data_IF_674239583362
#
_entry.id   IF_674239583362
#
_cell.length_a   1.000
_cell.length_b   1.000
_cell.length_c   1.000
_cell.angle_alpha   90.00
_cell.angle_beta   90.00
_cell.angle_gamma   90.00
#
_symmetry.space_group_name_H-M   'P 1'
#
loop_
_entity.id
_entity.type
_entity.pdbx_description
1 polymer ?
#
# COMPACT_ATOMS: atom_id res chain seq x y z
N UNK A 1 -22.42 48.01 -68.91
CA UNK A 1 -22.86 47.06 -67.89
C UNK A 1 -22.26 45.77 -67.77
N UNK A 2 -20.80 45.67 -67.00
CA UNK A 2 -20.23 44.87 -67.05
C UNK A 2 -20.45 43.86 -66.23
N UNK A 3 -20.08 42.55 -67.09
CA UNK A 3 -20.11 41.21 -65.99
C UNK A 3 -19.06 40.64 -65.16
N UNK A 4 -19.20 40.58 -64.04
CA UNK A 4 -17.89 39.93 -63.09
C UNK A 4 -17.33 39.06 -63.64
N UNK A 5 -15.91 38.74 -63.37
CA UNK A 5 -15.14 37.79 -63.06
C UNK A 5 -14.84 37.49 -62.07
N UNK A 6 -14.64 36.34 -61.73
CA UNK A 6 -13.82 35.58 -60.65
C UNK A 6 -14.78 35.29 -59.09
N UNK A 7 -14.74 34.20 -58.82
CA UNK A 7 -14.94 33.66 -57.55
C UNK A 7 -14.14 32.67 -57.92
N UNK A 8 -12.50 32.81 -57.55
CA UNK A 8 -11.73 32.33 -56.68
C UNK A 8 -11.86 31.29 -55.75
N UNK A 9 -11.94 30.05 -55.70
CA UNK A 9 -12.34 29.24 -54.33
C UNK A 9 -11.05 29.55 -53.42
N UNK A 10 -11.77 29.93 -52.40
CA UNK A 10 -10.72 29.78 -50.97
C UNK A 10 -10.10 28.53 -50.91
N UNK A 11 -8.61 29.00 -49.95
CA UNK A 11 -8.09 27.69 -49.87
C UNK A 11 -8.92 27.01 -48.39
N UNK A 12 -8.79 26.11 -49.01
CA UNK A 12 -9.35 24.30 -47.67
C UNK A 12 -8.55 24.86 -46.78
N UNK A 13 -8.68 24.71 -45.40
CA UNK A 13 -8.48 25.18 -43.95
C UNK A 13 -7.71 23.61 -44.05
N UNK A 14 -6.78 23.36 -43.47
CA UNK A 14 -6.35 21.85 -43.29
C UNK A 14 -7.20 21.77 -41.72
N UNK A 15 -8.18 21.09 -41.59
CA UNK A 15 -8.32 20.71 -40.20
C UNK A 15 -7.21 20.45 -38.87
N UNK A 16 -7.39 20.58 -37.53
CA UNK A 16 -6.05 21.08 -36.85
C UNK A 16 -5.27 19.67 -36.60
N UNK A 17 -6.48 18.59 -36.66
CA UNK A 17 -5.83 16.97 -36.45
C UNK A 17 -5.82 15.94 -37.33
N UNK A 18 -4.68 15.57 -37.78
CA UNK A 18 -4.89 14.92 -38.75
C UNK A 18 -4.03 13.71 -38.35
N UNK A 19 -4.24 13.01 -37.24
CA UNK A 19 -3.27 11.85 -36.70
C UNK A 19 -3.18 10.91 -37.80
N UNK A 20 -1.81 10.62 -37.90
CA UNK A 20 -0.96 9.32 -38.95
C UNK A 20 -1.20 8.18 -37.67
N UNK A 21 -1.61 7.52 -39.00
CA UNK A 21 -1.95 6.23 -38.72
C UNK A 21 -0.97 5.33 -37.28
N UNK A 22 0.33 6.12 -37.62
CA UNK A 22 1.90 5.35 -36.62
C UNK A 22 1.46 6.34 -35.34
N UNK A 23 0.70 7.77 -35.25
CA UNK A 23 0.40 7.98 -33.61
C UNK A 23 -0.76 7.23 -33.35
N UNK A 24 -1.73 6.46 -33.85
CA UNK A 24 -2.54 5.54 -33.12
C UNK A 24 -1.64 4.63 -32.22
N UNK A 25 -1.17 4.42 -31.28
CA UNK A 25 -0.78 3.64 -30.38
C UNK A 25 -1.41 2.32 -30.59
N UNK A 26 -1.44 1.96 -31.74
CA UNK A 26 -1.35 0.29 -32.10
C UNK A 26 -1.12 -0.54 -31.51
N UNK A 27 -0.26 -0.59 -30.63
CA UNK A 27 0.41 -1.62 -29.20
C UNK A 27 -0.64 -2.15 -28.56
N UNK A 28 -1.61 -0.99 -28.25
CA UNK A 28 -2.53 -1.52 -27.12
C UNK A 28 -3.92 -2.73 -28.20
N UNK A 29 -3.77 -2.12 -29.39
CA UNK A 29 -4.63 -3.44 -30.18
C UNK A 29 -3.84 -4.66 -30.83
N UNK A 30 -3.05 -4.43 -30.97
CA UNK A 30 -1.93 -5.54 -30.98
C UNK A 30 -1.99 -6.51 -29.69
N UNK A 31 -1.70 -5.86 -28.81
CA UNK A 31 -1.92 -6.64 -27.02
C UNK A 31 -3.46 -7.09 -27.34
N UNK A 32 -4.68 -6.21 -27.41
CA UNK A 32 -5.45 -6.97 -27.21
C UNK A 32 -6.09 -8.49 -28.49
N UNK A 33 -5.60 -8.17 -29.66
CA UNK A 33 -5.30 -9.49 -30.41
C UNK A 33 -4.52 -10.27 -30.15
N UNK A 34 -2.87 -9.93 -29.32
CA UNK A 34 -1.82 -11.21 -29.02
C UNK A 34 -2.66 -11.77 -27.65
N UNK A 35 -3.48 -11.26 -27.04
CA UNK A 35 -4.48 -11.73 -26.05
C UNK A 35 -5.13 -13.24 -26.41
N UNK A 36 -5.46 -12.87 -27.42
CA UNK A 36 -6.60 -13.92 -28.03
C UNK A 36 -5.75 -15.06 -29.33
N UNK A 37 -4.16 -14.85 -29.18
CA UNK A 37 -3.57 -15.33 -30.11
C UNK A 37 -3.47 -17.22 -29.42
N UNK A 38 -4.01 -18.11 -30.17
CA UNK A 38 -3.76 -18.98 -29.73
C UNK A 38 -2.03 -20.07 -29.78
N UNK A 39 -1.33 -19.15 -30.44
CA UNK A 39 0.50 -20.03 -30.54
C UNK A 39 0.93 -19.01 -29.31
N UNK A 40 0.39 -17.77 -29.20
CA UNK A 40 1.06 -17.26 -27.65
C UNK A 40 0.07 -17.66 -26.61
N UNK A 41 -0.70 -18.10 -26.09
CA UNK A 41 -1.34 -19.19 -25.31
C UNK A 41 -0.49 -20.41 -24.89
N UNK A 42 -0.35 -20.86 -26.71
CA UNK A 42 0.72 -21.97 -26.59
C UNK A 42 1.56 -22.11 -25.70
N UNK A 43 2.30 -21.06 -26.19
CA UNK A 43 3.82 -20.61 -25.91
C UNK A 43 3.71 -20.59 -24.35
N UNK A 44 2.98 -19.70 -23.65
CA UNK A 44 2.58 -19.49 -21.93
C UNK A 44 2.48 -20.50 -21.13
N UNK A 45 1.54 -21.70 -22.51
CA UNK A 45 1.27 -23.09 -21.63
C UNK A 45 2.54 -23.20 -21.51
N UNK A 46 3.64 -23.64 -22.60
CA UNK A 46 4.45 -24.60 -22.74
C UNK A 46 5.19 -23.93 -21.71
N UNK A 47 5.69 -22.82 -21.23
CA UNK A 47 6.47 -21.92 -20.19
C UNK A 47 6.27 -22.20 -18.46
N UNK A 48 4.74 -22.29 -18.73
CA UNK A 48 4.76 -22.96 -17.39
C UNK A 48 4.31 -24.26 -17.36
N UNK A 49 4.53 -25.20 -17.84
CA UNK A 49 4.73 -26.54 -18.11
C UNK A 49 6.24 -27.20 -17.97
N UNK A 50 7.41 -26.18 -18.27
CA UNK A 50 8.60 -26.03 -18.31
C UNK A 50 8.92 -25.53 -16.46
N UNK A 51 8.31 -24.42 -16.44
CA UNK A 51 8.97 -24.12 -15.18
C UNK A 51 7.99 -24.83 -13.86
N UNK A 52 7.09 -25.53 -14.05
CA UNK A 52 6.07 -25.74 -12.75
C UNK A 52 6.94 -27.16 -12.20
N UNK A 53 7.35 -26.66 -11.05
CA UNK A 53 7.66 -27.71 -10.55
C UNK A 53 6.86 -29.24 -9.89
N UNK A 54 5.51 -28.92 -9.68
CA UNK A 54 4.29 -30.00 -9.86
C UNK A 54 4.39 -30.56 -10.96
N UNK A 55 4.39 -30.27 -12.18
CA UNK A 55 4.64 -31.01 -13.01
C UNK A 55 6.18 -31.87 -13.60
N UNK A 56 6.61 -31.39 -13.05
CA UNK A 56 8.14 -32.26 -13.09
C UNK A 56 7.94 -32.87 -12.23
N UNK A 57 7.43 -33.48 -10.97
CA UNK A 57 7.31 -34.18 -10.21
C UNK A 57 6.41 -35.50 -10.81
N UNK A 58 5.61 -34.99 -10.94
CA UNK A 58 3.98 -35.74 -11.89
C UNK A 58 4.79 -36.14 -13.23
N UNK A 59 5.48 -35.80 -13.85
CA UNK A 59 6.55 -36.51 -14.88
C UNK A 59 7.53 -37.57 -14.36
N UNK A 60 8.11 -37.25 -12.97
CA UNK A 60 9.07 -38.19 -12.66
C UNK A 60 8.24 -39.75 -11.87
N UNK A 61 7.02 -39.02 -11.76
CA UNK A 61 6.18 -40.18 -10.84
C UNK A 61 5.23 -41.33 -12.30
N UNK A 62 5.26 -40.56 -13.23
CA UNK A 62 5.29 -41.15 -14.53
C UNK A 62 6.13 -42.29 -14.64
N UNK A 63 7.36 -41.73 -14.92
CA UNK A 63 8.54 -42.38 -15.04
C UNK A 63 8.29 -43.72 -14.36
N UNK A 64 8.24 -43.55 -13.05
CA UNK A 64 8.43 -44.79 -12.11
C UNK A 64 7.45 -45.62 -12.10
N UNK A 65 5.65 -45.18 -12.11
CA UNK A 65 4.84 -46.17 -12.65
C UNK A 65 5.17 -47.14 -13.59
N UNK A 66 5.69 -46.22 -15.17
CA UNK A 66 5.86 -47.19 -16.56
C UNK A 66 7.21 -48.10 -15.87
N UNK A 67 7.95 -48.28 -15.37
CA UNK A 67 9.18 -49.41 -14.56
C UNK A 67 8.44 -49.64 -13.95
N UNK A 68 7.25 -49.36 -13.55
CA UNK A 68 6.63 -50.71 -12.36
C UNK A 68 6.08 -51.70 -12.96
N UNK A 69 5.75 -51.04 -14.28
CA UNK A 69 4.64 -52.01 -15.04
C UNK A 69 2.98 -51.32 -15.24
N UNK A 70 2.93 -50.21 -14.48
CA UNK A 70 1.46 -49.40 -13.85
C UNK A 70 1.41 -48.06 -15.06
N UNK A 71 2.36 -47.77 -16.17
CA UNK A 71 1.95 -46.57 -16.59
C UNK A 71 0.76 -45.98 -17.18
N UNK A 72 0.32 -46.95 -18.04
CA UNK A 72 -1.53 -46.44 -18.20
C UNK A 72 -2.20 -46.22 -17.29
N UNK A 73 -2.13 -46.92 -16.42
CA UNK A 73 -3.49 -46.85 -15.11
C UNK A 73 -2.94 -45.66 -14.55
N UNK A 74 -1.86 -44.85 -14.12
CA UNK A 74 -1.50 -43.92 -13.56
C UNK A 74 -1.73 -42.65 -14.47
N UNK A 75 -1.31 -42.90 -16.02
CA UNK A 75 -1.56 -41.77 -16.23
C UNK A 75 -3.09 -41.28 -16.65
N UNK A 76 -4.13 -42.63 -16.58
CA UNK A 76 -5.48 -41.93 -16.45
C UNK A 76 -6.05 -41.40 -15.09
N UNK A 77 -5.05 -41.87 -14.11
CA UNK A 77 -5.37 -41.82 -12.95
C UNK A 77 -4.92 -40.02 -12.69
N UNK A 78 -3.73 -40.07 -12.82
CA UNK A 78 -3.02 -38.53 -13.41
C UNK A 78 -4.31 -37.27 -13.99
N UNK A 79 -4.26 -37.81 -15.21
CA UNK A 79 -4.92 -37.13 -16.17
C UNK A 79 -6.64 -37.06 -15.44
N UNK A 80 -7.36 -37.70 -14.66
CA UNK A 80 -8.48 -36.88 -13.75
C UNK A 80 -8.15 -36.59 -12.63
N UNK A 81 -7.30 -36.88 -12.04
CA UNK A 81 -6.85 -35.80 -10.81
C UNK A 81 -6.43 -34.15 -11.49
N UNK A 82 -5.96 -34.54 -12.50
CA UNK A 82 -5.78 -33.20 -12.68
C UNK A 82 -6.93 -32.44 -13.44
N UNK A 83 -7.94 -33.02 -13.68
CA UNK A 83 -9.24 -32.57 -14.35
C UNK A 83 -10.17 -31.72 -12.72
N UNK A 84 -9.69 -33.00 -11.51
CA UNK A 84 -10.56 -32.95 -10.44
C UNK A 84 -10.27 -31.85 -10.01
N UNK A 85 -8.53 -31.35 -9.83
CA UNK A 85 -8.22 -30.35 -8.92
C UNK A 85 -8.54 -29.07 -10.02
N UNK A 86 -8.90 -29.06 -10.52
CA UNK A 86 -9.13 -27.89 -11.69
C UNK A 86 -10.03 -27.72 -12.21
N UNK A 87 -11.53 -28.41 -12.15
CA UNK A 87 -12.93 -28.61 -12.24
C UNK A 87 -13.85 -29.03 -11.04
N UNK A 88 -13.34 -29.05 -10.14
CA UNK A 88 -14.28 -29.26 -8.76
C UNK A 88 -14.37 -27.63 -8.13
N UNK A 89 -15.23 -27.50 -7.54
CA UNK A 89 -15.75 -26.58 -6.59
C UNK A 89 -15.37 -26.55 -5.03
N UNK A 90 -14.28 -26.22 -4.68
CA UNK A 90 -13.40 -26.63 -3.38
C UNK A 90 -14.33 -26.14 -2.81
N UNK A 91 -14.20 -27.04 -1.36
CA UNK A 91 -14.94 -26.39 -0.15
C UNK A 91 -14.24 -25.55 0.69
N UNK A 92 -14.43 -24.42 0.78
CA UNK A 92 -14.14 -24.30 1.98
C UNK A 92 -13.13 -24.67 3.18
N UNK A 93 -11.65 -24.61 3.20
CA UNK A 93 -10.70 -25.29 4.29
C UNK A 93 -10.41 -25.92 3.89
N UNK A 94 -10.11 -26.82 2.76
CA UNK A 94 -8.92 -27.26 2.25
C UNK A 94 -7.24 -26.95 2.11
N UNK A 95 -6.59 -27.85 2.87
CA UNK A 95 -5.08 -26.91 2.95
C UNK A 95 -4.43 -27.63 1.77
N UNK A 96 -3.63 -26.82 1.56
CA UNK A 96 -2.75 -26.36 0.58
C UNK A 96 -1.31 -27.68 0.51
N UNK A 97 -1.02 -28.78 -0.17
CA UNK A 97 0.03 -29.92 -0.21
C UNK A 97 1.05 -28.99 0.25
N UNK A 98 1.61 -27.63 0.04
CA UNK A 98 2.67 -26.52 0.60
C UNK A 98 2.53 -26.24 2.11
N UNK A 99 1.65 -26.91 3.01
CA UNK A 99 1.64 -26.57 4.28
C UNK A 99 2.94 -27.50 5.14
N UNK A 100 4.39 -26.52 5.46
CA UNK A 100 4.96 -27.30 6.28
C UNK A 100 3.84 -27.61 7.60
N UNK A 101 4.50 -28.67 8.18
CA UNK A 101 4.37 -29.06 9.03
C UNK A 101 4.60 -28.15 10.60
N UNK A 102 4.10 -27.35 10.86
CA UNK A 102 3.93 -26.45 12.33
C UNK A 102 4.10 -27.55 13.48
N UNK A 103 5.10 -27.50 14.00
CA UNK A 103 5.31 -28.11 15.03
C UNK A 103 4.89 -27.65 16.47
N UNK A 104 3.84 -28.59 17.15
CA UNK A 104 2.98 -28.74 18.04
C UNK A 104 3.01 -27.21 18.60
N UNK A 105 1.62 -27.44 18.29
CA UNK A 105 0.60 -26.27 18.61
C UNK A 105 0.71 -26.03 20.87
N UNK A 106 1.49 -25.57 21.12
CA UNK A 106 1.35 -25.02 22.59
C UNK A 106 -0.19 -24.89 22.73
N UNK A 107 -0.55 -25.05 24.01
CA UNK A 107 -1.79 -24.79 24.78
C UNK A 107 -2.68 -23.23 23.79
N UNK A 108 -3.88 -23.67 23.26
CA UNK A 108 -4.43 -22.67 22.77
C UNK A 108 -5.24 -21.77 24.32
N UNK A 109 -4.50 -20.45 24.07
CA UNK A 109 -5.27 -19.27 25.49
C UNK A 109 -6.78 -19.45 25.45
N UNK A 110 -7.23 -19.56 26.64
CA UNK A 110 -8.41 -19.60 26.90
C UNK A 110 -8.79 -17.57 25.94
N UNK A 111 -10.30 -17.99 25.79
CA UNK A 111 -11.36 -16.96 24.74
C UNK A 111 -10.79 -15.87 25.91
N UNK A 112 -9.59 -14.79 24.77
CA UNK A 112 -9.28 -13.37 26.01
C UNK A 112 -10.65 -12.72 26.07
N UNK A 113 -10.99 -12.43 27.53
CA UNK A 113 -11.75 -11.53 27.93
C UNK A 113 -11.99 -10.00 27.55
N UNK A 114 -13.24 -10.16 26.72
CA UNK A 114 -13.13 -8.35 26.13
C UNK A 114 -12.74 -7.30 26.91
N UNK A 115 -11.82 -6.37 26.70
CA UNK A 115 -11.11 -5.16 27.62
C UNK A 115 -12.48 -4.79 28.08
N UNK A 116 -12.44 -3.91 29.19
CA UNK A 116 -13.32 -3.13 29.90
C UNK A 116 -13.09 -1.58 29.25
N UNK A 117 -12.41 -1.36 28.52
CA UNK A 117 -12.30 -0.22 27.46
C UNK A 117 -11.46 -0.22 26.38
N UNK A 118 -11.23 0.45 25.63
CA UNK A 118 -10.37 0.93 24.28
C UNK A 118 -9.31 1.53 24.85
N UNK A 119 -7.78 0.98 24.27
CA UNK A 119 -7.04 1.73 24.14
C UNK A 119 -6.96 2.96 23.42
N UNK A 120 -6.71 4.06 23.85
CA UNK A 120 -7.00 5.52 23.38
C UNK A 120 -5.45 5.65 22.73
N UNK A 121 -5.51 5.57 21.20
CA UNK A 121 -4.82 6.14 20.53
C UNK A 121 -5.18 7.56 20.17
N UNK A 122 -4.04 8.67 19.49
CA UNK A 122 -3.88 9.29 19.31
C UNK A 122 -3.66 10.25 18.09
N UNK A 123 -2.40 9.65 17.57
CA UNK A 123 -2.07 9.45 16.48
C UNK A 123 -1.43 8.05 15.63
N UNK A 124 -0.79 7.98 14.25
CA UNK A 124 -0.24 7.30 13.98
C UNK A 124 1.56 8.02 14.42
N UNK A 125 2.03 7.69 14.62
CA UNK A 125 3.52 7.91 15.00
C UNK A 125 4.81 7.74 13.84
N UNK A 126 4.86 6.57 13.71
CA UNK A 126 6.05 6.02 12.68
C UNK A 126 5.99 4.59 12.41
N UNK A 127 7.04 4.42 11.12
CA UNK A 127 7.08 2.78 10.92
C UNK A 127 8.61 2.23 10.54
N UNK A 128 8.24 0.91 11.25
CA UNK A 128 9.99 0.82 11.21
C UNK A 128 10.01 -0.54 9.76
N UNK A 129 11.45 -0.52 9.14
CA UNK A 129 11.54 -1.23 8.20
C UNK A 129 12.96 -1.88 8.13
N UNK A 130 12.86 -3.22 7.86
CA UNK A 130 14.56 -4.03 8.14
C UNK A 130 14.55 -3.86 6.84
N UNK A 131 15.88 -3.98 6.28
CA UNK A 131 16.29 -3.85 4.76
C UNK A 131 18.05 -4.54 4.84
N UNK A 132 17.72 -5.48 3.84
CA UNK A 132 18.81 -5.89 3.24
C UNK A 132 20.06 -5.33 3.13
N UNK A 133 20.00 -4.74 1.93
CA UNK A 133 20.94 -3.31 1.38
C UNK A 133 20.55 -2.27 1.84
N UNK A 134 20.73 -2.00 3.13
CA UNK A 134 20.46 -0.82 3.81
C UNK A 134 21.02 0.20 3.20
N UNK A 135 21.82 0.19 2.67
CA UNK A 135 22.51 1.52 1.65
C UNK A 135 21.54 2.20 0.70
N UNK A 136 21.20 1.12 0.19
CA UNK A 136 20.10 1.45 -1.24
C UNK A 136 19.04 1.87 -0.48
N UNK A 137 18.33 1.45 0.65
CA UNK A 137 17.00 1.90 1.15
C UNK A 137 17.64 3.44 1.76
N UNK A 138 19.25 3.53 2.12
CA UNK A 138 19.08 5.29 2.61
C UNK A 138 19.00 6.00 1.53
N UNK A 139 19.44 5.56 0.31
CA UNK A 139 19.48 6.43 -0.54
C UNK A 139 18.25 6.68 -1.47
N UNK A 140 17.52 5.81 -1.57
CA UNK A 140 16.36 5.72 -1.85
C UNK A 140 14.91 6.69 -0.99
N UNK A 141 15.37 6.57 0.38
CA UNK A 141 14.75 7.65 1.68
C UNK A 141 15.27 9.05 1.37
N UNK A 142 16.15 8.79 1.03
CA UNK A 142 16.51 10.65 1.07
C UNK A 142 15.88 11.24 -0.47
N UNK A 143 15.93 10.05 -1.31
CA UNK A 143 15.49 10.62 -2.88
C UNK A 143 13.98 10.63 -2.95
N UNK A 144 13.63 10.09 -1.84
CA UNK A 144 12.09 10.13 -1.39
C UNK A 144 11.51 11.31 -0.97
N UNK A 145 12.53 11.86 0.20
CA UNK A 145 12.26 13.19 0.61
C UNK A 145 12.03 12.93 2.10
N UNK A 146 12.72 11.81 2.34
CA UNK A 146 13.02 12.25 4.24
C UNK A 146 14.15 13.16 4.60
N UNK A 147 14.28 13.07 5.69
CA UNK A 147 15.35 13.75 6.22
C UNK A 147 15.92 12.87 7.17
N UNK A 148 17.04 12.65 7.17
CA UNK A 148 18.07 11.86 8.33
C UNK A 148 17.75 12.69 9.44
N UNK A 149 17.68 12.45 10.89
CA UNK A 149 17.70 12.32 12.10
C UNK A 149 18.51 11.93 13.12
N UNK A 150 19.02 11.08 13.38
CA UNK A 150 19.70 10.42 13.79
C UNK A 150 20.45 8.94 13.47
N UNK A 151 21.16 8.56 13.64
CA UNK A 151 22.31 7.11 13.23
C UNK A 151 22.69 6.70 14.65
N UNK A 152 22.36 5.40 14.36
CA UNK A 152 23.05 4.14 15.17
C UNK A 152 23.89 3.22 14.32
N UNK A 153 24.46 1.90 14.90
CA UNK A 153 25.39 1.14 14.26
C UNK A 153 24.25 0.45 13.31
N UNK A 154 22.96 0.11 14.23
CA UNK A 154 22.16 -0.64 13.31
C UNK A 154 20.56 -0.01 13.03
N UNK A 155 20.49 1.18 12.85
CA UNK A 155 19.51 1.82 12.58
C UNK A 155 19.36 3.44 12.07
N UNK A 156 18.48 3.61 11.06
CA UNK A 156 18.70 5.19 10.76
C UNK A 156 17.03 5.69 11.13
N UNK A 157 17.29 6.75 11.58
CA UNK A 157 15.82 7.40 12.24
C UNK A 157 15.80 8.58 10.85
N UNK A 158 14.65 8.73 10.56
CA UNK A 158 14.06 9.60 9.41
C UNK A 158 12.96 10.43 10.17
N UNK A 159 12.59 11.46 9.77
CA UNK A 159 11.65 12.76 9.70
C UNK A 159 11.32 13.45 8.74
N UNK A 160 10.27 13.97 8.70
CA UNK A 160 9.67 14.67 7.58
C UNK A 160 9.85 16.41 8.38
N UNK A 161 9.28 17.54 7.61
CA UNK A 161 9.38 18.80 7.99
C UNK A 161 8.21 19.27 8.90
N UNK A 162 7.72 17.91 9.43
CA UNK A 162 6.49 18.22 10.54
C UNK A 162 7.52 18.31 12.01
N UNK A 163 6.53 17.82 12.87
CA UNK A 163 7.13 18.33 14.26
C UNK A 163 7.37 16.86 14.64
N UNK A 164 6.86 15.99 14.40
CA UNK A 164 7.16 14.28 14.39
C UNK A 164 8.62 14.24 14.74
N UNK A 165 9.05 13.76 15.71
CA UNK A 165 10.95 13.16 15.89
C UNK A 165 11.24 12.30 15.32
N UNK A 166 10.36 11.33 14.88
CA UNK A 166 10.68 10.51 13.31
C UNK A 166 9.18 9.94 13.17
N UNK A 167 8.98 9.55 12.04
CA UNK A 167 8.34 8.56 10.92
C UNK A 167 8.68 7.65 10.20
N UNK A 168 10.00 7.15 10.25
CA UNK A 168 10.69 6.07 9.68
C UNK A 168 11.87 5.98 9.81
N UNK A 169 12.15 4.33 10.66
CA UNK A 169 13.01 4.10 10.94
C UNK A 169 13.43 2.62 10.05
N UNK A 170 14.67 3.12 9.16
CA UNK A 170 15.37 1.67 8.42
C UNK A 170 16.23 1.04 9.81
N UNK A 171 16.03 -0.08 9.82
CA UNK A 171 17.06 -1.26 10.51
C UNK A 171 17.70 -2.03 9.73
N UNK A 172 19.12 -1.99 10.19
CA UNK A 172 19.72 -3.71 9.09
C UNK A 172 19.37 -4.51 9.46
N UNK A 173 19.55 -4.99 8.79
CA UNK A 173 18.56 -6.76 9.33
C UNK A 173 19.39 -7.66 7.56
N UNK A 174 19.37 -8.67 7.95
CA UNK A 174 19.97 -9.91 6.83
C UNK A 174 18.15 -10.39 5.79
N UNK A 175 17.60 -9.80 6.19
CA UNK A 175 16.16 -9.89 5.68
C UNK A 175 15.24 -8.88 5.19
N UNK A 176 14.38 -8.86 4.46
CA UNK A 176 13.54 -7.53 4.73
C UNK A 176 12.16 -7.81 4.57
N UNK A 177 11.98 -7.01 5.96
CA UNK A 177 10.62 -7.29 6.57
C UNK A 177 9.96 -6.03 7.00
N UNK A 178 9.10 -5.89 7.34
CA UNK A 178 8.23 -4.97 7.82
C UNK A 178 8.09 -5.41 9.73
N UNK A 179 8.67 -3.94 10.20
CA UNK A 179 8.86 -3.64 11.41
C UNK A 179 7.99 -3.32 11.93
N UNK A 180 6.72 -2.98 11.26
CA UNK A 180 5.47 -2.72 12.32
C UNK A 180 5.38 -1.24 12.37
N UNK A 181 3.99 -1.18 12.72
CA UNK A 181 3.65 0.62 12.83
C UNK A 181 3.30 1.37 14.35
N UNK A 182 3.80 2.16 14.61
CA UNK A 182 3.49 2.88 15.56
C UNK A 182 2.62 4.39 15.99
N UNK A 183 2.07 3.78 16.93
CA UNK A 183 0.80 4.82 17.17
C UNK A 183 1.65 5.42 18.87
N UNK A 184 0.65 6.63 19.21
CA UNK A 184 0.92 7.81 20.21
C UNK A 184 -0.26 7.46 21.16
N UNK A 185 -0.17 6.54 22.28
CA UNK A 185 -0.75 6.71 23.33
C UNK A 185 -1.32 7.95 24.16
N UNK A 186 -2.48 8.30 24.32
CA UNK A 186 -2.79 9.00 25.49
C UNK A 186 -2.43 9.20 26.53
N UNK A 187 -1.96 8.51 27.24
CA UNK A 187 -1.23 8.32 28.44
C UNK A 187 -0.32 7.40 29.05
N UNK A 188 0.90 6.84 29.94
CA UNK A 188 1.81 5.98 30.38
C UNK A 188 0.59 5.03 30.64
N UNK A 189 -0.34 5.34 31.30
CA UNK A 189 -1.26 4.30 32.03
C UNK A 189 -2.34 3.83 30.84
N UNK A 190 -2.22 4.25 29.55
CA UNK A 190 -2.82 3.44 28.45
C UNK A 190 -1.17 2.20 27.94
N UNK A 191 -0.16 2.70 28.04
CA UNK A 191 0.82 1.73 27.88
C UNK A 191 0.75 0.39 28.83
N UNK A 192 0.69 1.15 30.26
CA UNK A 192 0.84 -0.33 30.97
C UNK A 192 -0.43 -0.91 31.17
N UNK A 193 -2.09 -0.08 30.38
CA UNK A 193 -2.58 -0.96 30.19
C UNK A 193 -2.66 -2.03 29.06
N UNK A 194 -2.45 -1.71 28.39
CA UNK A 194 -1.93 -2.61 26.91
C UNK A 194 -0.91 -3.35 26.91
N UNK A 195 -0.23 -3.25 27.71
CA UNK A 195 0.73 -3.95 27.74
C UNK A 195 0.51 -5.52 28.76
N UNK A 196 -0.93 -5.16 29.81
CA UNK A 196 -1.91 -6.29 30.43
C UNK A 196 -2.94 -7.06 29.56
N UNK A 197 -3.61 -6.36 28.73
CA UNK A 197 -4.21 -6.98 27.97
C UNK A 197 -4.29 -6.97 26.72
N UNK A 198 -2.96 -6.58 25.84
CA UNK A 198 -2.76 -7.36 23.97
C UNK A 198 -1.84 -8.61 24.28
N UNK A 199 -2.56 -9.22 23.18
CA UNK A 199 -1.65 -10.93 23.15
C UNK A 199 -0.06 -10.78 23.01
N UNK A 200 1.17 -11.02 23.32
CA UNK A 200 2.40 -11.20 23.44
C UNK A 200 3.18 -9.46 23.45
N UNK A 201 2.27 -8.75 24.38
CA UNK A 201 2.66 -7.59 24.17
C UNK A 201 4.19 -7.68 25.30
N UNK A 202 5.12 -6.31 25.30
CA UNK A 202 6.19 -6.33 26.01
C UNK A 202 5.56 -5.66 26.79
N UNK A 203 6.25 -5.52 28.28
CA UNK A 203 6.14 -4.87 29.45
C UNK A 203 6.40 -3.27 28.85
N UNK A 204 6.55 -2.10 29.06
CA UNK A 204 6.64 -0.83 29.17
C UNK A 204 8.59 -0.29 28.74
N UNK A 205 9.00 -0.36 28.02
CA UNK A 205 10.21 0.23 27.81
C UNK A 205 10.71 1.57 27.13
N UNK A 206 11.49 1.71 27.49
CA UNK A 206 12.29 3.10 26.77
C UNK A 206 13.08 3.01 25.53
N UNK A 207 12.52 4.39 24.70
CA UNK A 207 13.13 4.41 23.42
C UNK A 207 14.44 5.31 23.47
N UNK A 208 15.21 4.54 24.57
CA UNK A 208 16.93 5.61 24.78
C UNK A 208 17.26 5.88 23.37
N UNK A 209 17.32 5.43 22.27
CA UNK A 209 17.80 5.66 21.07
C UNK A 209 17.18 6.59 19.95
N UNK A 210 15.58 6.45 20.04
CA UNK A 210 15.13 7.07 19.15
C UNK A 210 14.56 8.25 19.52
N UNK A 211 14.96 9.36 18.07
CA UNK A 211 14.91 10.79 18.59
C UNK A 211 13.09 10.89 19.73
N UNK A 212 13.51 11.92 20.41
CA UNK A 212 12.03 12.35 21.16
C UNK A 212 12.08 11.59 22.37
N UNK A 213 12.96 10.34 22.29
CA UNK A 213 12.89 9.66 23.29
C UNK A 213 11.55 8.72 23.67
N UNK A 214 10.92 8.60 24.88
CA UNK A 214 9.21 8.19 25.36
C UNK A 214 9.58 6.72 25.73
N UNK A 215 8.30 6.20 26.12
CA UNK A 215 8.15 4.73 26.79
C UNK A 215 7.17 4.12 25.39
N UNK A 216 7.25 2.74 25.33
CA UNK A 216 6.86 2.07 24.05
C UNK A 216 6.88 0.53 24.57
N UNK A 217 5.79 0.33 24.42
CA UNK A 217 4.78 -0.82 24.73
C UNK A 217 4.67 -1.99 22.78
N UNK A 218 6.06 -3.05 22.55
CA UNK A 218 5.20 -3.70 21.17
C UNK A 218 4.72 -4.89 21.89
N UNK A 219 3.81 -5.14 20.92
CA UNK A 219 2.78 -6.39 20.88
C UNK A 219 2.98 -7.02 19.35
N UNK A 220 2.62 -8.19 19.12
CA UNK A 220 2.15 -9.12 17.54
C UNK A 220 0.71 -9.07 18.10
N UNK A 221 -0.02 -8.29 16.46
CA UNK A 221 -1.29 -8.69 16.58
C UNK A 221 -1.68 -10.01 15.86
N UNK A 222 -2.60 -10.77 16.97
CA UNK A 222 -3.14 -12.19 17.09
C UNK A 222 -3.20 -12.75 15.53
N UNK A 223 -3.72 -12.07 14.22
CA UNK A 223 -3.79 -13.31 12.90
C UNK A 223 -2.67 -13.52 12.60
N UNK A 224 -1.56 -12.23 11.90
CA UNK A 224 -0.40 -12.51 11.21
C UNK A 224 0.18 -12.47 11.69
N UNK A 225 0.84 -11.91 13.13
CA UNK A 225 1.48 -11.37 13.81
C UNK A 225 2.81 -10.35 13.67
N UNK A 226 1.75 -8.76 12.59
CA UNK A 226 2.61 -7.90 12.72
C UNK A 226 2.66 -7.43 14.19
N UNK A 227 3.80 -6.93 14.35
CA UNK A 227 4.69 -6.22 15.23
C UNK A 227 3.82 -4.54 15.47
N UNK A 228 3.08 -4.03 16.29
CA UNK A 228 2.65 -2.71 16.89
C UNK A 228 3.40 -2.35 17.57
N UNK A 229 3.46 -0.91 17.61
CA UNK A 229 4.28 -0.16 18.92
C UNK A 229 3.57 1.36 19.47
N UNK A 230 2.78 0.74 20.34
CA UNK A 230 2.30 1.79 21.32
C UNK A 230 3.08 2.37 21.90
N UNK A 231 3.30 3.79 21.63
CA UNK A 231 4.33 5.34 22.01
C UNK A 231 4.15 6.40 23.07
N UNK A 232 4.62 6.52 24.11
CA UNK A 232 4.07 7.71 24.92
C UNK A 232 5.37 8.62 25.22
N UNK A 233 5.06 9.65 25.61
CA UNK A 233 6.18 10.83 26.55
C UNK A 233 7.09 11.01 25.04
N UNK A 234 7.22 11.09 23.69
CA UNK A 234 8.03 11.33 22.56
C UNK A 234 8.12 13.02 22.86
N UNK A 235 9.36 13.59 22.57
CA UNK A 235 9.41 14.61 22.93
C UNK A 235 9.42 15.12 21.02
N UNK A 236 8.74 16.52 20.73
CA UNK A 236 8.81 16.67 20.01
C UNK A 236 9.87 17.27 19.04
N UNK A 237 10.32 17.39 18.02
CA UNK A 237 11.60 17.75 17.00
C UNK A 237 11.32 19.59 17.56
N UNK A 238 12.29 19.95 17.25
CA UNK A 238 12.80 21.54 17.90
C UNK A 238 12.29 22.29 16.85
N UNK A 239 11.93 21.94 15.11
CA UNK A 239 11.48 22.93 14.44
C UNK A 239 10.68 22.49 13.66
N UNK A 240 10.21 22.82 12.70
CA UNK A 240 9.06 22.87 11.63
C UNK A 240 9.12 23.56 10.38
N UNK A 241 9.69 23.29 9.59
CA UNK A 241 9.86 24.12 7.87
C UNK A 241 8.80 24.42 7.44
N UNK A 242 7.98 25.64 7.05
CA UNK A 242 6.68 25.72 6.99
C UNK A 242 7.14 26.40 5.30
N UNK A 243 6.69 25.88 4.73
CA UNK A 243 6.72 25.91 2.98
C UNK A 243 5.62 26.91 2.48
N UNK A 244 6.03 27.38 1.42
CA UNK A 244 5.00 28.02 0.87
C UNK A 244 3.84 27.83 0.01
N UNK A 245 2.61 28.49 0.81
CA UNK A 245 1.71 28.11 0.51
C UNK A 245 1.16 28.52 -1.14
N UNK A 246 1.20 27.47 -2.31
CA UNK A 246 0.77 28.36 -3.65
C UNK A 246 -0.45 29.05 -4.15
N UNK A 247 -0.27 30.48 -4.87
CA UNK A 247 -1.63 30.85 -4.91
C UNK A 247 -1.76 30.95 -6.51
N UNK A 248 -2.73 29.93 -6.55
CA UNK A 248 -3.31 29.86 -8.14
C UNK A 248 -3.77 30.54 -9.17
N UNK A 249 -3.54 30.92 -10.09
CA UNK A 249 -4.52 31.95 -11.14
C UNK A 249 -5.80 30.69 -11.85
N UNK A 250 -6.50 30.84 -11.55
CA UNK A 250 -7.81 30.24 -12.52
C UNK A 250 -7.83 30.93 -13.76
N UNK A 251 -9.05 30.76 -14.75
CA UNK A 251 -8.89 31.24 -16.12
C UNK A 251 -9.72 32.83 -15.89
N UNK A 252 -10.51 33.15 -15.06
CA UNK A 252 -10.97 34.19 -14.41
C UNK A 252 -10.99 34.60 -13.18
N UNK A 253 -10.54 34.21 -12.56
CA UNK A 253 -9.47 34.55 -11.31
C UNK A 253 -7.91 34.52 -11.17
N UNK A 254 -7.13 36.11 -11.19
CA UNK A 254 -5.70 36.20 -11.38
C UNK A 254 -5.69 36.27 -9.62
N UNK A 255 -4.93 35.26 -8.72
CA UNK A 255 -4.38 35.48 -7.46
C UNK A 255 -3.41 36.42 -7.09
N UNK A 256 -2.63 36.13 -8.22
CA UNK A 256 -1.35 36.27 -8.13
C UNK A 256 -0.87 37.72 -8.78
N UNK A 257 -0.31 38.71 -8.23
CA UNK A 257 0.49 40.40 -8.52
C UNK A 257 0.90 40.14 -10.07
N UNK A 258 1.24 41.09 -10.98
CA UNK A 258 1.75 41.08 -12.34
C UNK A 258 2.77 41.01 -11.67
N UNK A 259 3.67 40.45 -12.62
CA UNK A 259 5.56 40.02 -12.37
C UNK A 259 6.04 39.18 -11.68
N UNK A 260 4.93 38.48 -10.66
CA UNK A 260 4.73 37.51 -9.91
C UNK A 260 5.10 36.10 -10.52
N UNK A 261 5.72 35.29 -10.53
CA UNK A 261 6.02 34.01 -11.36
C UNK A 261 6.10 32.84 -9.98
N UNK A 262 5.37 31.95 -10.60
CA UNK A 262 5.97 30.42 -9.76
C UNK A 262 6.69 29.45 -10.50
N UNK A 263 8.28 29.52 -10.19
CA UNK A 263 9.16 28.24 -10.38
C UNK A 263 9.62 27.56 -8.96
N UNK A 264 9.41 26.27 -10.17
CA UNK A 264 10.08 25.20 -8.79
C UNK A 264 11.32 24.94 -9.18
N UNK A 265 11.73 24.43 -7.79
CA UNK A 265 13.22 23.57 -8.42
C UNK A 265 12.93 22.39 -8.15
N UNK A 266 13.71 21.49 -8.83
CA UNK A 266 13.45 19.86 -9.71
C UNK A 266 14.89 19.12 -8.30
N UNK A 267 13.84 18.60 -7.10
CA UNK A 267 14.21 18.08 -5.86
C UNK A 267 13.46 16.89 -5.36
N UNK A 268 13.82 16.15 -4.27
CA UNK A 268 13.05 15.28 -3.62
C UNK A 268 11.53 15.88 -2.98
N UNK A 269 10.42 15.22 -3.17
CA UNK A 269 9.33 16.10 -2.48
C UNK A 269 9.31 15.86 -1.01
N UNK A 270 9.38 16.82 -0.05
CA UNK A 270 9.90 16.71 1.33
C UNK A 270 8.59 15.97 1.87
N UNK A 271 8.62 15.01 2.92
CA UNK A 271 7.96 14.66 3.86
C UNK A 271 7.38 15.33 4.70
N UNK A 272 6.27 15.52 4.91
CA UNK A 272 5.32 15.97 6.44
C UNK A 272 5.52 15.38 7.42
N UNK A 273 4.67 14.29 7.22
CA UNK A 273 4.30 13.36 8.21
C UNK A 273 3.93 11.96 7.41
N UNK A 274 3.65 10.72 8.36
CA UNK A 274 3.44 10.05 8.37
C UNK A 274 2.24 9.92 8.25
N UNK A 275 0.92 9.40 7.20
CA UNK A 275 -0.67 9.60 7.34
C UNK A 275 -1.06 8.19 7.47
N UNK A 276 -0.78 6.91 6.88
CA UNK A 276 -1.66 5.75 7.06
C UNK A 276 -0.45 4.28 6.72
N UNK A 277 -0.53 3.80 7.28
CA UNK A 277 0.16 2.43 6.62
C UNK A 277 -1.31 1.63 6.34
N UNK A 278 -1.03 0.33 5.42
CA UNK A 278 -1.70 -0.80 5.18
C UNK A 278 -1.20 -2.33 5.48
N UNK A 279 -2.21 -3.16 5.63
CA UNK A 279 -1.69 -4.63 5.47
C UNK A 279 -2.59 -5.16 4.81
N UNK A 280 -2.31 -6.42 4.10
CA UNK A 280 -2.54 -7.56 3.67
C UNK A 280 -2.51 -8.59 4.77
N UNK A 281 -3.81 -9.00 4.90
CA UNK A 281 -4.41 -9.95 6.37
C UNK A 281 -4.66 -10.91 5.77
N UNK A 282 -4.52 -12.27 6.36
CA UNK A 282 -5.30 -13.53 6.05
C UNK A 282 -6.17 -14.02 6.45
N UNK A 283 -6.77 -13.35 7.51
CA UNK A 283 -8.34 -13.35 7.80
C UNK A 283 -8.81 -12.23 8.26
N UNK A 284 -9.46 -11.37 7.24
CA UNK A 284 -10.17 -9.99 7.48
C UNK A 284 -11.26 -10.07 8.81
N UNK A 285 -12.05 -10.61 8.82
CA UNK A 285 -12.98 -10.58 9.92
C UNK A 285 -12.04 -10.78 11.20
N UNK A 286 -11.30 -11.79 11.87
CA UNK A 286 -9.97 -11.32 12.87
C UNK A 286 -9.44 -10.60 12.89
N UNK A 287 -8.99 -9.74 12.10
CA UNK A 287 -8.54 -8.67 12.44
C UNK A 287 -9.52 -7.57 12.26
N UNK A 288 -10.25 -7.66 11.99
CA UNK A 288 -11.66 -6.61 12.03
C UNK A 288 -11.78 -6.41 13.39
N UNK A 289 -12.45 -7.71 13.85
CA UNK A 289 -12.59 -7.97 15.47
C UNK A 289 -11.40 -7.23 16.56
N UNK A 290 -10.61 -8.04 16.37
CA UNK A 290 -9.23 -7.43 16.76
C UNK A 290 -9.24 -5.89 16.89
N UNK A 291 -8.87 -5.31 15.88
CA UNK A 291 -8.70 -3.79 15.91
C UNK A 291 -9.53 -2.80 16.61
N UNK A 292 -10.67 -3.66 16.23
CA UNK A 292 -12.18 -2.67 16.49
C UNK A 292 -13.10 -3.31 18.37
N UNK A 293 -11.80 -3.93 18.62
CA UNK A 293 -12.29 -4.26 20.25
C UNK A 293 -11.08 -3.81 21.07
N UNK A 294 -10.15 -3.37 20.82
CA UNK A 294 -9.15 -3.09 21.32
C UNK A 294 -8.62 -1.84 21.07
N UNK A 295 -9.06 -0.90 20.18
CA UNK A 295 -8.26 0.17 20.15
C UNK A 295 -9.61 1.26 19.78
N UNK A 296 -9.75 2.92 20.19
CA UNK A 296 -10.76 3.75 19.48
C UNK A 296 -10.49 3.97 17.59
N UNK A 297 -10.65 2.60 17.27
CA UNK A 297 -10.62 2.85 15.66
C UNK A 297 -11.90 2.69 15.38
N UNK A 298 -12.63 3.66 14.44
CA UNK A 298 -14.38 3.77 13.63
C UNK A 298 -13.60 3.71 12.41
N UNK A 299 -14.59 3.06 11.40
CA UNK A 299 -14.26 2.58 9.82
C UNK A 299 -14.73 4.41 9.33
N UNK A 300 -13.88 4.64 8.25
CA UNK A 300 -14.36 5.75 7.00
C UNK A 300 -15.28 5.07 5.91
N UNK A 301 -14.70 3.90 5.51
CA UNK A 301 -14.79 3.18 4.65
C UNK A 301 -14.90 1.58 4.33
N UNK A 302 -16.04 0.97 4.20
CA UNK A 302 -15.94 -0.40 4.32
C UNK A 302 -16.29 -0.85 2.86
N UNK A 303 -15.55 -1.86 2.47
CA UNK A 303 -15.33 -2.31 1.04
C UNK A 303 -16.31 -3.73 1.39
N UNK A 304 -17.16 -4.28 0.49
CA UNK A 304 -17.57 -5.53 0.33
C UNK A 304 -17.53 -6.38 -0.67
N UNK A 305 -17.32 -7.99 -0.98
CA UNK A 305 -17.23 -8.50 -1.97
C UNK A 305 -19.33 -8.84 -2.72
N UNK A 306 -19.31 -8.97 -3.99
CA UNK A 306 -20.51 -9.88 -4.33
C UNK A 306 -21.48 -10.34 -3.26
N UNK A 307 -20.95 -10.75 -2.56
CA UNK A 307 -21.84 -11.82 -1.32
C UNK A 307 -22.02 -11.02 -0.22
N UNK A 308 -21.91 -9.84 -0.21
CA UNK A 308 -22.24 -8.95 0.76
C UNK A 308 -20.83 -8.76 2.15
N UNK A 309 -20.07 -9.72 2.16
CA UNK A 309 -19.37 -9.57 2.72
C UNK A 309 -17.84 -8.49 2.63
N UNK A 310 -17.64 -7.97 3.98
CA UNK A 310 -16.45 -7.10 4.04
C UNK A 310 -14.96 -8.08 3.74
N UNK A 311 -14.02 -6.83 3.15
CA UNK A 311 -13.23 -7.50 2.54
C UNK A 311 -11.83 -6.95 2.49
N UNK A 312 -12.47 -4.94 2.90
CA UNK A 312 -11.19 -4.01 3.18
C UNK A 312 -11.83 -3.05 3.65
N UNK A 313 -10.92 -2.35 4.74
CA UNK A 313 -11.49 -1.13 5.83
C UNK A 313 -10.83 -0.56 5.40
N UNK A 314 -11.01 0.75 5.42
CA UNK A 314 -10.03 2.01 6.02
C UNK A 314 -10.90 2.68 7.10
N UNK A 315 -9.99 2.79 7.94
CA UNK A 315 -9.93 2.97 9.71
C UNK A 315 -9.87 4.65 9.78
N UNK A 316 -10.41 5.20 10.87
CA UNK A 316 -10.15 6.72 11.91
C UNK A 316 -9.96 6.22 12.52
N UNK A 317 -9.44 7.11 13.94
CA UNK A 317 -9.03 7.16 15.14
C UNK A 317 -10.40 8.16 15.36
N UNK A 318 -11.28 7.26 16.11
CA UNK A 318 -12.16 7.93 17.22
C UNK A 318 -11.96 8.93 17.94
N UNK A 319 -11.64 10.31 17.71
CA UNK A 319 -11.34 11.13 18.83
C UNK A 319 -12.63 12.26 19.16
N UNK A 320 -13.98 11.94 19.05
CA UNK A 320 -14.82 12.93 18.88
C UNK A 320 -15.34 13.55 17.85
N UNK A 321 -15.26 14.83 18.57
CA UNK A 321 -14.97 15.96 17.52
C UNK A 321 -14.05 16.53 16.91
N UNK A 322 -13.17 15.85 17.10
CA UNK A 322 -11.46 16.45 16.38
C UNK A 322 -11.44 15.84 15.07
N UNK A 323 -11.01 16.70 13.88
CA UNK A 323 -10.86 16.08 12.94
C UNK A 323 -9.92 15.39 12.64
N UNK A 324 -9.92 14.33 11.86
CA UNK A 324 -8.66 13.00 12.05
C UNK A 324 -8.67 13.17 10.77
N UNK A 325 -7.58 12.37 9.91
CA UNK A 325 -7.36 12.13 8.44
C UNK A 325 -8.65 11.01 8.26
N UNK A 326 -8.82 11.22 6.97
CA UNK A 326 -9.71 10.01 6.70
C UNK A 326 -9.36 8.62 6.80
N UNK A 327 -8.12 8.41 7.10
CA UNK A 327 -7.93 6.93 7.66
C UNK A 327 -6.55 7.07 7.94
N UNK A 328 -5.93 6.07 9.14
CA UNK A 328 -4.41 6.18 9.63
C UNK A 328 -4.19 4.55 9.59
N UNK A 329 -5.32 3.89 9.25
CA UNK A 329 -4.91 2.24 9.49
C UNK A 329 -6.05 1.47 7.92
N UNK A 330 -5.50 0.76 7.43
CA UNK A 330 -6.57 0.38 6.08
C UNK A 330 -5.90 -1.32 6.46
N UNK A 331 -6.76 -2.26 6.13
CA UNK A 331 -6.25 -3.28 5.37
C UNK A 331 -7.42 -4.25 4.79
N UNK A 332 -7.10 -5.56 4.03
CA UNK A 332 -7.56 -6.44 3.18
C UNK A 332 -7.14 -7.38 3.18
N UNK A 333 -7.92 -8.14 2.91
CA UNK A 333 -7.68 -10.30 3.19
C UNK A 333 -8.02 -10.03 1.48
N UNK A 334 -6.44 -10.53 1.14
CA UNK A 334 -5.61 -10.85 -0.05
C UNK A 334 -5.27 -12.34 0.19
N UNK A 335 -5.28 -13.05 -1.39
CA UNK A 335 -4.56 -14.53 -1.63
C UNK A 335 -3.17 -14.68 -1.24
N UNK A 336 -2.57 -13.54 -1.22
CA UNK A 336 -0.84 -13.50 -0.82
C UNK A 336 -0.59 -13.53 0.87
N UNK A 337 0.82 -14.71 1.44
CA UNK A 337 1.11 -13.98 2.80
C UNK A 337 0.61 -13.19 2.82
N UNK A 338 0.49 -12.59 4.42
CA UNK A 338 0.49 -11.44 4.88
C UNK A 338 1.63 -10.64 4.63
N UNK A 339 1.43 -9.18 4.37
CA UNK A 339 2.30 -8.17 4.41
C UNK A 339 1.78 -7.01 4.24
N UNK A 340 2.84 -6.09 4.48
CA UNK A 340 2.56 -5.01 4.56
C UNK A 340 2.32 -4.32 3.18
N UNK A 341 0.70 -3.51 3.08
CA UNK A 341 0.65 -3.16 1.31
C UNK A 341 1.33 -1.66 1.25
N UNK A 342 1.32 -0.99 2.12
CA UNK A 342 2.27 0.15 1.75
C UNK A 342 2.36 1.25 3.29
N UNK A 343 3.17 2.23 3.39
CA UNK A 343 3.08 3.13 4.40
C UNK A 343 3.30 4.60 4.08
N UNK A 344 2.70 5.50 3.80
CA UNK A 344 1.87 6.84 3.27
C UNK A 344 2.42 8.55 4.16
N UNK A 345 2.64 8.79 3.13
CA UNK A 345 3.56 10.20 4.13
C UNK A 345 2.97 10.95 2.91
N UNK A 346 2.64 11.94 3.78
CA UNK A 346 1.94 13.29 3.40
C UNK A 346 3.08 14.38 2.64
N UNK A 347 2.75 14.88 1.52
CA UNK A 347 3.52 16.06 1.01
C UNK A 347 3.37 17.43 0.92
N UNK A 348 3.27 18.48 0.90
CA UNK A 348 2.93 19.62 0.83
C UNK A 348 2.26 20.13 0.01
N UNK A 349 1.96 19.65 -1.21
CA UNK A 349 0.90 20.37 -2.59
C UNK A 349 1.36 19.22 -3.51
N UNK A 350 0.30 19.38 -4.58
CA UNK A 350 0.37 18.43 -5.61
C UNK A 350 1.26 19.26 -6.55
N UNK A 351 1.38 20.26 -6.73
CA UNK A 351 3.14 20.50 -7.35
C UNK A 351 3.93 19.64 -7.07
N UNK A 352 4.55 19.95 -5.65
CA UNK A 352 5.59 19.13 -5.03
C UNK A 352 5.57 17.90 -5.22
N UNK A 353 4.30 17.21 -4.85
CA UNK A 353 4.27 15.57 -5.09
C UNK A 353 4.91 15.18 -6.52
N UNK A 354 4.32 16.17 -7.50
CA UNK A 354 4.36 15.62 -9.05
C UNK A 354 6.04 15.93 -9.05
N UNK A 355 6.61 16.75 -8.72
CA UNK A 355 8.12 17.31 -8.75
C UNK A 355 8.75 15.94 -7.83
N UNK A 356 8.70 15.74 -6.98
CA UNK A 356 8.87 14.09 -6.84
C UNK A 356 8.79 13.24 -7.22
N UNK A 357 7.60 12.54 -7.90
CA UNK A 357 7.62 11.84 -8.88
C UNK A 357 8.40 11.98 -9.89
N UNK A 358 8.72 13.41 -10.90
CA UNK A 358 9.34 13.24 -11.67
C UNK A 358 11.37 13.16 -11.77
N UNK A 359 11.33 13.48 -10.14
CA UNK A 359 13.02 13.33 -9.44
C UNK A 359 12.95 11.82 -9.14
N UNK A 360 12.49 10.86 -8.46
CA UNK A 360 11.83 9.70 -8.67
C UNK A 360 12.40 9.07 -10.04
N UNK A 361 11.39 9.08 -10.83
CA UNK A 361 11.38 8.49 -12.21
C UNK A 361 13.14 9.16 -12.64
N UNK A 362 13.18 10.02 -12.77
CA UNK A 362 14.99 10.56 -13.17
C UNK A 362 15.91 9.71 -12.89
N UNK A 363 15.56 9.18 -11.36
CA UNK A 363 16.72 8.59 -10.79
C UNK A 363 16.45 7.28 -11.05
N UNK A 364 15.61 7.12 -11.87
CA UNK A 364 15.14 5.76 -12.02
C UNK A 364 14.49 4.06 -11.15
N UNK A 365 13.94 4.80 -10.25
CA UNK A 365 13.43 4.03 -9.33
C UNK A 365 11.89 3.53 -10.00
N UNK A 366 11.59 2.58 -9.55
CA UNK A 366 10.48 2.07 -10.33
C UNK A 366 8.87 2.77 -9.65
N UNK A 367 8.06 2.80 -10.35
CA UNK A 367 6.74 3.45 -9.70
C UNK A 367 6.16 2.39 -9.91
N UNK A 368 5.55 1.89 -8.83
CA UNK A 368 4.33 0.87 -8.36
C UNK A 368 3.10 1.37 -8.83
N UNK A 369 2.39 2.27 -8.58
CA UNK A 369 1.35 3.04 -9.27
C UNK A 369 0.78 4.48 -9.10
N UNK A 370 0.21 5.29 -10.08
CA UNK A 370 0.36 7.05 -9.88
C UNK A 370 0.74 7.55 -11.19
N UNK A 371 0.57 9.01 -11.07
CA UNK A 371 0.01 9.98 -9.91
C UNK A 371 -1.58 9.44 -10.53
N UNK A 372 -2.19 9.60 -9.32
CA UNK A 372 -3.70 9.59 -9.47
C UNK A 372 -4.52 9.82 -8.56
N UNK A 373 -5.41 10.29 -8.56
CA UNK A 373 -6.74 10.81 -7.32
C UNK A 373 -7.54 9.83 -6.68
N UNK A 374 -7.61 9.20 -5.39
CA UNK A 374 -8.49 8.41 -4.94
C UNK A 374 -9.96 8.91 -4.85
N UNK A 375 -10.78 8.07 -5.14
CA UNK A 375 -12.47 8.27 -4.25
C UNK A 375 -12.25 8.32 -2.89
N UNK A 376 -11.81 7.43 -2.29
CA UNK A 376 -11.86 7.32 -0.85
C UNK A 376 -10.96 7.98 -0.17
N UNK A 377 -11.30 9.18 0.85
CA UNK A 377 -10.08 10.08 1.32
C UNK A 377 -10.15 11.06 0.28
N UNK A 378 -10.24 10.94 -1.25
CA UNK A 378 -10.07 12.02 -1.71
C UNK A 378 -8.38 11.89 -2.20
N UNK A 379 -7.47 11.33 -1.34
CA UNK A 379 -6.17 11.46 -1.42
C UNK A 379 -5.39 11.81 -3.51
N UNK A 380 -4.55 12.53 -3.07
CA UNK A 380 -3.95 12.21 -4.45
C UNK A 380 -2.26 11.64 -4.32
N UNK A 381 -2.35 10.22 -4.58
CA UNK A 381 -1.25 9.19 -4.82
C UNK A 381 -0.16 9.19 -5.32
N UNK A 382 0.64 8.64 -5.01
CA UNK A 382 1.76 8.56 -5.80
C UNK A 382 2.83 7.60 -5.11
N UNK A 383 2.62 6.11 -5.77
CA UNK A 383 3.21 5.12 -5.27
C UNK A 383 4.35 4.39 -5.69
N UNK A 384 5.34 4.10 -4.75
CA UNK A 384 6.77 3.51 -5.18
C UNK A 384 7.34 2.42 -4.68
N UNK A 385 7.93 1.94 -5.60
CA UNK A 385 8.99 0.53 -4.76
C UNK A 385 9.89 1.16 -4.45
N UNK A 386 10.54 0.56 -3.33
CA UNK A 386 11.95 1.30 -2.53
C UNK A 386 12.68 -0.41 -3.09
N UNK A 387 13.91 -0.10 -2.91
CA UNK A 387 15.34 -1.31 -3.20
C UNK A 387 14.68 -2.48 -2.89
N UNK A 388 13.77 -2.76 -2.17
CA UNK A 388 13.44 -4.09 -1.20
C UNK A 388 12.02 -4.86 -1.82
N UNK A 389 11.43 -3.69 -2.15
CA UNK A 389 9.97 -3.59 -2.78
C UNK A 389 8.79 -3.54 -1.92
N UNK A 390 8.87 -2.99 -1.31
CA UNK A 390 8.07 -2.52 -0.17
C UNK A 390 7.68 -1.04 -0.61
N UNK A 391 6.11 -0.75 -0.91
CA UNK A 391 5.28 0.13 -1.07
C UNK A 391 5.23 1.60 -0.25
N UNK A 392 6.06 3.03 -0.33
CA UNK A 392 5.99 3.90 -0.45
C UNK A 392 4.81 5.00 -0.91
N UNK A 393 4.19 5.27 -0.29
CA UNK A 393 3.35 6.84 -0.85
C UNK A 393 3.90 7.85 -0.48
N UNK A 394 3.35 8.83 -2.06
CA UNK A 394 3.59 9.93 -1.22
C UNK A 394 1.74 10.51 -1.57
N UNK A 395 1.61 11.09 -0.62
CA UNK A 395 0.31 11.87 -0.78
C UNK A 395 -0.29 13.04 -0.56
N UNK A 396 -1.31 13.89 -1.00
CA UNK A 396 -1.56 15.44 -0.90
C UNK A 396 -3.00 15.10 -0.71
N UNK A 397 -3.94 16.44 -0.34
CA UNK A 397 -5.08 16.51 -0.62
C UNK A 397 -6.14 15.60 0.41
N UNK A 398 -5.50 15.00 1.32
CA UNK A 398 -6.87 14.43 1.96
C UNK A 398 -7.65 14.97 2.79
N UNK A 399 -9.04 14.02 2.41
CA UNK A 399 -10.51 14.41 3.67
C UNK A 399 -10.08 14.15 5.15
N UNK A 400 -10.90 15.03 6.13
CA UNK A 400 -10.57 14.72 7.61
C UNK A 400 -12.07 14.93 7.63
N UNK A 401 -12.52 13.99 8.45
CA UNK A 401 -13.56 12.99 9.31
C UNK A 401 -13.69 13.33 10.97
N UNK A 402 -14.58 13.45 11.08
CA UNK A 402 -14.83 13.46 12.56
C UNK A 402 -15.48 12.07 13.00
N UNK A 403 -15.78 12.00 14.22
CA UNK A 403 -17.00 10.78 14.86
C UNK A 403 -18.47 10.65 14.47
N UNK A 404 -18.75 12.34 13.79
CA UNK A 404 -20.32 11.98 13.33
C UNK A 404 -20.01 11.63 11.78
N UNK A 405 -19.53 11.70 11.02
CA UNK A 405 -19.32 11.09 9.63
C UNK A 405 -19.43 9.99 9.93
N UNK A 406 -20.85 9.32 8.60
CA UNK A 406 -21.03 7.75 8.54
C UNK A 406 -19.86 6.95 8.30
N UNK A 407 -20.12 5.53 8.18
CA UNK A 407 -19.57 4.97 7.70
C UNK A 407 -19.61 4.94 5.97
N UNK A 408 -18.79 4.70 4.89
CA UNK A 408 -19.46 4.61 3.59
C UNK A 408 -19.48 3.33 3.10
N UNK A 409 -20.22 2.87 2.74
CA UNK A 409 -20.15 1.22 2.59
C UNK A 409 -20.72 0.97 0.71
N UNK A 410 -19.30 0.82 0.40
CA UNK A 410 -19.36 0.26 -1.21
C UNK A 410 -18.85 -1.13 -1.33
N UNK A 411 -19.30 -1.27 -3.07
CA UNK A 411 -18.86 -2.97 -3.30
C UNK A 411 -17.36 -2.66 -3.75
N UNK A 412 -16.54 -4.09 -3.64
CA UNK A 412 -15.25 -4.16 -4.12
C UNK A 412 -15.46 -3.58 -5.93
N UNK A 413 -14.42 -3.05 -6.83
CA UNK A 413 -14.44 -3.02 -7.89
C UNK A 413 -13.27 -2.51 -8.02
N UNK A 414 -12.20 -2.51 -9.45
CA UNK A 414 -11.17 -1.52 -9.91
C UNK A 414 -11.72 -0.07 -10.02
N UNK A 415 -12.77 0.18 -10.62
CA UNK A 415 -12.97 1.32 -10.55
C UNK A 415 -13.58 2.24 -9.57
N UNK A 416 -13.39 1.49 -8.28
CA UNK A 416 -13.66 2.14 -7.10
C UNK A 416 -12.62 2.75 -6.32
N UNK A 417 -11.31 2.47 -6.81
CA UNK A 417 -10.11 2.81 -6.39
C UNK A 417 -10.02 4.60 -6.30
N UNK A 418 -10.02 4.66 -8.25
CA UNK A 418 -9.70 6.14 -7.97
C UNK A 418 -10.51 6.85 -9.28
N UNK A 419 -10.52 8.21 -9.11
CA UNK A 419 -11.02 9.02 -10.27
C UNK A 419 -10.90 9.18 -11.28
N UNK A 420 -8.89 9.08 -11.08
CA UNK A 420 -7.92 9.72 -12.38
C UNK A 420 -6.76 8.85 -12.52
N UNK A 421 -6.21 8.90 -13.17
CA UNK A 421 -4.58 8.22 -13.33
C UNK A 421 -4.40 7.34 -14.21
N UNK A 422 -3.45 6.59 -13.92
CA UNK A 422 -2.91 5.66 -14.65
C UNK A 422 -4.33 4.05 -14.37
N UNK A 423 -4.28 2.85 -15.10
CA UNK A 423 -5.09 2.05 -14.71
C UNK A 423 -4.15 1.28 -13.74
N UNK A 424 -5.55 0.63 -12.30
CA UNK A 424 -4.64 0.15 -11.80
C UNK A 424 -4.02 -1.22 -11.57
N UNK A 425 -2.53 -1.34 -11.48
CA UNK A 425 -2.00 -2.71 -11.69
C UNK A 425 -2.92 -3.86 -11.41
N UNK A 426 -2.09 -4.81 -12.26
CA UNK A 426 -2.54 -6.33 -11.70
C UNK A 426 -2.30 -6.91 -10.10
N UNK A 427 -1.15 -6.86 -9.93
CA UNK A 427 -0.45 -6.63 -8.40
C UNK A 427 -0.72 -5.66 -7.85
N UNK A 428 -1.29 -4.79 -7.93
CA UNK A 428 -1.45 -3.91 -6.39
C UNK A 428 -1.98 -4.49 -5.36
N UNK A 429 -3.17 -4.84 -5.55
CA UNK A 429 -4.01 -5.63 -4.51
C UNK A 429 -3.83 -6.93 -4.30
N UNK A 430 -3.11 -7.48 -4.88
CA UNK A 430 -2.65 -9.16 -4.97
C UNK A 430 -1.48 -9.66 -4.02
#
# INVERSE_FOLDING_TARGET
MAKPKDSAKAPKVKKPYHIKKADLHLDEYIEEQNSKNPALLLQRAVAHLKTSFQFKVYIGLQFVAVLAGYGQAMLIIGLLWAMVANTGKRKDGERNVNSVPSRRAGTCPSTMAKPERKIQLVRIAHVYYRHKDWEKAHEFLQDFGFEECKRTDDKIYYRGYGREPFVYCLIKSDKDEFGGAGFVVESEEELNYASKILPDATEPYELKDAPGGGMCVTFKEPVDGFEWHLVYGQSPAPDERVLPTLTFNYPTEKHRPVGKFQRFEKKPAPVHKLGHFGLCVTDFNKAYEFYHTYFNIIDSELVHNEKGENVTVFSRLDRGKERVDHHCFFFFSGPRAPHVHHSSFETHDFDTQVLGHDWLRHKGYENCWGVGRHIMGSQIFDYWFDPSKFVLEHYVDGDLLDNEYPVNLTPASPDNLHVWGPDLPPTFLT
#
